data_IF_548704935418
#
_entry.id   IF_548704935418
#
_cell.length_a   1.000
_cell.length_b   1.000
_cell.length_c   1.000
_cell.angle_alpha   90.00
_cell.angle_beta   90.00
_cell.angle_gamma   90.00
#
_symmetry.space_group_name_H-M   'P 1'
#
loop_
_entity.id
_entity.type
_entity.pdbx_description
1 polymer ?
#
# COMPACT_ATOMS: atom_id res chain seq x y z
N UNK A 1 -13.01 -30.01 -2.74
CA UNK A 1 -11.81 -28.99 -2.46
C UNK A 1 -10.77 -28.99 -2.92
N UNK A 2 -10.86 -27.86 -3.89
CA UNK A 2 -9.95 -27.71 -5.04
C UNK A 2 -8.34 -27.00 -4.07
N UNK A 3 -7.67 -27.08 -4.57
CA UNK A 3 -6.21 -27.54 -4.16
C UNK A 3 -5.99 -25.50 -4.04
N UNK A 4 -6.14 -24.75 -5.14
CA UNK A 4 -6.50 -23.44 -4.58
C UNK A 4 -6.76 -23.26 -3.22
N UNK A 5 -7.81 -23.57 -2.58
CA UNK A 5 -8.24 -22.38 -1.45
C UNK A 5 -7.11 -22.89 -0.33
N UNK A 6 -5.74 -23.78 -0.44
CA UNK A 6 -5.40 -24.39 0.41
C UNK A 6 -3.92 -23.66 0.32
N UNK A 7 -3.52 -22.95 -1.21
CA UNK A 7 -2.57 -21.92 -1.43
C UNK A 7 -2.77 -20.71 -0.91
N UNK A 8 -4.03 -20.17 -0.87
CA UNK A 8 -4.18 -18.87 -0.65
C UNK A 8 -4.72 -19.01 1.15
N UNK A 9 -4.09 -19.71 2.10
CA UNK A 9 -4.95 -19.92 3.26
C UNK A 9 -6.55 -19.74 3.66
N UNK A 10 -7.17 -20.12 2.74
CA UNK A 10 -8.71 -19.89 2.70
C UNK A 10 -9.55 -18.83 2.22
N UNK A 11 -8.41 -17.91 1.56
CA UNK A 11 -8.88 -16.54 0.91
C UNK A 11 -8.79 -16.71 -0.57
N UNK A 12 -10.19 -16.54 -1.34
CA UNK A 12 -10.19 -16.24 -2.82
C UNK A 12 -9.44 -15.55 -3.30
N UNK A 13 -8.48 -15.63 -4.46
CA UNK A 13 -7.62 -14.66 -4.66
C UNK A 13 -6.18 -14.01 -3.40
N UNK A 14 -6.28 -14.80 -2.28
CA UNK A 14 -5.34 -14.59 -1.57
C UNK A 14 -3.60 -14.64 -2.13
N UNK A 15 -3.37 -14.83 -2.85
CA UNK A 15 -1.78 -14.86 -3.58
C UNK A 15 -1.22 -13.57 -3.74
N UNK A 16 -2.29 -12.53 -4.09
CA UNK A 16 -1.54 -11.12 -4.13
C UNK A 16 -0.89 -10.39 -3.62
N UNK A 17 -1.63 -10.21 -2.42
CA UNK A 17 -0.57 -9.62 -1.10
C UNK A 17 -0.45 -10.18 -0.23
N UNK A 18 0.15 -9.82 0.77
CA UNK A 18 0.82 -10.54 1.84
C UNK A 18 1.62 -9.47 2.54
N UNK A 19 0.97 -9.40 3.70
CA UNK A 19 1.53 -8.59 5.06
C UNK A 19 1.79 -9.30 6.57
N UNK A 20 2.99 -9.60 7.21
CA UNK A 20 3.30 -10.10 8.60
C UNK A 20 3.40 -9.36 9.70
N UNK A 21 2.87 -9.42 10.63
CA UNK A 21 3.11 -8.87 11.77
C UNK A 21 1.95 -9.19 13.09
N UNK A 22 2.90 -9.49 14.43
CA UNK A 22 2.08 -9.65 15.88
C UNK A 22 0.95 -10.33 16.04
N UNK A 23 1.26 -12.22 15.31
CA UNK A 23 0.89 -13.01 14.89
C UNK A 23 -0.06 -12.98 13.94
N UNK A 24 -0.17 -11.82 12.89
CA UNK A 24 -1.33 -11.75 11.83
C UNK A 24 -0.61 -11.60 10.64
N UNK A 25 -1.10 -12.10 9.16
CA UNK A 25 -1.34 -11.97 8.23
C UNK A 25 -2.30 -11.19 7.79
N UNK A 26 -1.74 -10.72 7.16
CA UNK A 26 -2.99 -9.42 6.00
C UNK A 26 -3.01 -10.32 4.52
N UNK A 27 -3.81 -11.05 3.95
CA UNK A 27 -4.00 -11.61 3.16
C UNK A 27 -4.97 -10.98 1.74
N UNK A 28 -4.30 -11.30 0.59
CA UNK A 28 -5.12 -10.68 -0.49
C UNK A 28 -5.52 -9.22 -0.16
N UNK A 29 -5.14 -8.19 0.49
CA UNK A 29 -6.17 -7.27 0.83
C UNK A 29 -7.51 -7.53 1.12
N UNK A 30 -7.66 -8.78 1.55
CA UNK A 30 -8.94 -9.00 2.02
C UNK A 30 -9.14 -10.18 3.27
N UNK A 31 -8.44 -10.56 3.72
CA UNK A 31 -8.67 -10.97 5.38
C UNK A 31 -7.20 -10.42 5.96
N UNK A 32 -7.69 -10.72 7.28
CA UNK A 32 -6.32 -10.93 8.51
C UNK A 32 -6.70 -12.33 9.05
N UNK A 33 -5.67 -13.03 8.62
CA UNK A 33 -5.36 -14.46 9.74
C UNK A 33 -4.71 -14.92 10.69
N UNK A 34 -5.43 -14.70 11.91
CA UNK A 34 -4.33 -15.67 12.72
C UNK A 34 -3.18 -16.23 12.31
N UNK A 35 -2.08 -16.09 13.02
CA UNK A 35 -1.10 -17.48 12.17
C UNK A 35 -0.74 -18.29 12.64
N UNK A 36 -1.68 -18.62 14.25
CA UNK A 36 -1.81 -19.55 14.73
C UNK A 36 -3.32 -21.04 14.21
N UNK A 37 -3.71 -20.70 12.99
CA UNK A 37 -4.64 -21.07 12.02
C UNK A 37 -6.37 -20.88 13.13
N UNK A 38 -6.31 -19.53 13.69
CA UNK A 38 -7.87 -19.15 13.88
C UNK A 38 -8.47 -18.76 13.05
N UNK A 39 -9.62 -18.31 13.49
CA UNK A 39 -10.77 -17.60 12.76
C UNK A 39 -10.59 -16.28 11.44
N UNK A 40 -10.60 -16.49 10.28
CA UNK A 40 -10.13 -15.39 9.47
C UNK A 40 -11.05 -13.73 9.72
N UNK A 41 -10.39 -12.92 9.59
CA UNK A 41 -11.12 -11.98 9.60
C UNK A 41 -11.46 -10.98 8.42
N UNK A 42 -12.82 -10.99 7.83
CA UNK A 42 -12.95 -10.64 6.67
C UNK A 42 -12.81 -9.51 6.61
N UNK A 43 -12.50 -8.45 5.20
CA UNK A 43 -12.58 -6.83 5.56
C UNK A 43 -14.23 -6.75 4.89
N UNK A 44 -14.29 -5.82 5.89
CA UNK A 44 -16.27 -5.29 5.63
C UNK A 44 -16.07 -4.37 4.67
N UNK A 45 -16.27 -4.34 3.31
CA UNK A 45 -16.18 -2.98 2.83
C UNK A 45 -17.29 -1.77 3.00
N UNK A 46 -17.90 -2.03 4.42
CA UNK A 46 -18.20 -0.82 4.99
C UNK A 46 -19.59 0.04 4.04
N UNK A 47 -20.64 -0.38 4.37
CA UNK A 47 -21.83 0.06 3.94
C UNK A 47 -22.01 0.39 2.71
N UNK A 48 -23.03 -0.39 2.11
CA UNK A 48 -24.22 -0.19 1.14
C UNK A 48 -24.11 0.34 -0.22
N UNK A 49 -23.25 -0.02 -1.14
CA UNK A 49 -23.76 0.53 -2.48
C UNK A 49 -22.66 -0.02 -3.11
N UNK A 50 -22.68 -0.75 -4.33
CA UNK A 50 -22.48 -1.38 -5.53
C UNK A 50 -20.79 -0.62 -5.81
N UNK A 51 -20.55 0.57 -5.19
CA UNK A 51 -19.05 0.95 -5.40
C UNK A 51 -17.54 0.26 -4.87
N UNK A 52 -17.71 -1.18 -5.87
CA UNK A 52 -16.46 -2.30 -5.72
C UNK A 52 -15.05 -1.81 -5.49
N UNK A 53 -15.07 -1.42 -4.29
CA UNK A 53 -13.57 -1.55 -4.13
C UNK A 53 -12.84 -2.56 -4.98
N UNK A 54 -11.52 -2.56 -5.67
CA UNK A 54 -10.49 -3.73 -6.70
C UNK A 54 -9.71 -4.09 -5.70
N UNK A 55 -9.11 -4.10 -5.20
CA UNK A 55 -7.99 -4.77 -3.99
C UNK A 55 -6.76 -4.47 -4.71
N UNK A 56 -5.58 -3.47 -4.17
CA UNK A 56 -4.39 -3.84 -5.11
C UNK A 56 -3.65 -4.54 -4.27
N UNK A 57 -2.83 -5.70 -5.11
CA UNK A 57 -2.27 -6.52 -4.28
C UNK A 57 -1.26 -5.98 -3.91
N UNK A 58 -0.07 -5.30 -4.16
CA UNK A 58 0.75 -4.66 -3.42
C UNK A 58 1.37 -2.96 -3.71
N UNK A 59 1.26 -2.61 -2.15
CA UNK A 59 2.01 -3.01 -0.93
C UNK A 59 0.85 -3.05 -0.08
N UNK A 60 0.94 -4.01 0.90
CA UNK A 60 -0.15 -4.18 2.02
C UNK A 60 1.49 -3.93 3.43
N UNK A 61 0.57 -3.39 4.22
CA UNK A 61 1.46 -2.77 5.72
C UNK A 61 0.71 -3.51 6.75
N UNK A 62 0.89 -3.72 7.34
CA UNK A 62 0.85 -4.84 9.11
C UNK A 62 1.68 -3.94 10.10
N UNK A 63 1.25 -3.50 11.57
CA UNK A 63 2.22 -2.95 11.94
C UNK A 63 2.53 -4.28 13.47
N UNK A 64 3.23 -4.58 14.03
CA UNK A 64 3.36 -5.65 15.65
C UNK A 64 2.62 -4.80 16.40
N UNK A 65 2.39 -3.05 16.86
CA UNK A 65 1.81 -2.37 17.45
C UNK A 65 0.37 -2.63 17.84
N UNK A 66 -0.20 -3.31 16.92
CA UNK A 66 -1.76 -3.45 16.92
C UNK A 66 -2.48 -2.24 16.52
N UNK A 67 -1.81 -1.80 15.11
CA UNK A 67 -2.28 -0.68 14.28
C UNK A 67 -2.89 -1.15 13.41
N UNK A 68 -3.92 -0.30 12.94
CA UNK A 68 -4.97 -0.73 11.86
C UNK A 68 -3.69 -1.29 10.65
N UNK A 69 -4.45 -2.28 10.20
CA UNK A 69 -3.31 -2.93 8.33
C UNK A 69 -3.95 -1.84 7.44
N UNK A 70 -2.70 -1.53 6.39
CA UNK A 70 -2.44 -0.87 5.68
C UNK A 70 -2.54 -1.16 4.33
N UNK A 71 -3.86 -0.90 3.72
CA UNK A 71 -4.05 -1.43 2.37
C UNK A 71 -4.69 -0.80 1.28
N UNK A 72 -3.84 -0.97 -0.25
CA UNK A 72 -4.57 0.43 -1.02
C UNK A 72 -5.49 -0.36 -2.01
N UNK A 73 -6.77 0.10 -2.46
CA UNK A 73 -7.56 -0.53 -3.62
C UNK A 73 -7.79 0.81 -4.33
N UNK A 74 -8.57 0.35 -5.92
CA UNK A 74 -9.06 1.16 -6.62
C UNK A 74 -10.61 1.32 -5.72
N UNK A 75 -10.57 2.81 -6.30
CA UNK A 75 -12.15 3.20 -6.54
C UNK A 75 -13.08 3.67 -7.47
N UNK A 76 -14.13 3.60 -7.19
CA UNK A 76 -14.83 4.44 -8.69
C UNK A 76 -16.46 4.55 -7.58
N UNK A 77 -16.15 6.02 -8.12
CA UNK A 77 -17.43 7.08 -7.30
C UNK A 77 -18.76 6.61 -7.94
N UNK A 78 -19.03 5.97 -9.19
CA UNK A 78 -20.11 5.18 -9.76
C UNK A 78 -21.02 4.01 -8.69
N UNK A 79 -22.24 4.55 -9.21
CA UNK A 79 -23.11 3.59 -8.38
C UNK A 79 -24.00 3.11 -9.16
N UNK A 80 -23.85 3.41 -10.19
CA UNK A 80 -24.89 2.80 -11.61
C UNK A 80 -24.67 1.41 -12.01
N UNK A 81 -23.65 0.74 -11.45
CA UNK A 81 -23.33 -0.93 -11.92
C UNK A 81 -22.26 -0.98 -13.08
N UNK A 82 -21.85 0.41 -13.68
CA UNK A 82 -21.16 0.29 -14.91
C UNK A 82 -19.48 0.34 -14.29
N UNK A 83 -18.98 -0.41 -14.69
CA UNK A 83 -17.45 -0.56 -14.66
C UNK A 83 -16.90 1.10 -14.51
N UNK A 84 -15.69 1.59 -13.76
CA UNK A 84 -15.38 2.58 -14.05
C UNK A 84 -13.89 2.32 -15.24
N UNK A 85 -14.05 3.73 -16.07
CA UNK A 85 -12.70 3.76 -16.83
C UNK A 85 -11.72 4.26 -15.80
N UNK A 86 -10.58 3.87 -16.72
CA UNK A 86 -9.16 4.30 -15.97
C UNK A 86 -8.81 5.72 -15.37
N UNK A 87 -10.23 6.44 -15.67
CA UNK A 87 -9.50 7.96 -15.20
C UNK A 87 -10.94 8.10 -14.32
N UNK A 88 -11.67 7.51 -14.01
CA UNK A 88 -12.85 7.19 -13.23
C UNK A 88 -12.30 6.80 -11.40
N UNK A 89 -11.34 5.90 -12.21
CA UNK A 89 -10.73 4.84 -10.86
C UNK A 89 -9.52 5.60 -10.31
N UNK A 90 -10.02 6.27 -8.69
CA UNK A 90 -8.78 6.42 -7.92
C UNK A 90 -8.27 5.70 -7.09
N UNK A 91 -6.92 5.92 -6.71
CA UNK A 91 -6.27 4.89 -5.49
C UNK A 91 -6.32 5.34 -4.38
N UNK A 92 -7.24 4.45 -3.60
CA UNK A 92 -6.62 4.90 -2.23
C UNK A 92 -6.15 4.62 -1.05
N UNK A 93 -5.69 4.77 -0.12
CA UNK A 93 -5.35 4.32 0.90
C UNK A 93 -6.12 3.93 1.97
N UNK A 94 -6.31 2.96 2.42
CA UNK A 94 -7.43 2.63 3.74
C UNK A 94 -6.52 2.01 4.67
N UNK A 95 -6.87 2.24 5.95
CA UNK A 95 -6.34 1.66 7.09
C UNK A 95 -7.49 0.82 7.71
N UNK A 96 -7.80 -0.35 7.85
CA UNK A 96 -8.63 -1.50 8.35
C UNK A 96 -8.19 -2.08 9.69
N UNK A 97 -8.93 -2.03 10.73
CA UNK A 97 -8.93 -2.61 12.07
C UNK A 97 -8.57 -3.83 11.85
N UNK A 98 -7.86 -4.87 12.14
CA UNK A 98 -7.39 -5.94 11.94
C UNK A 98 -8.54 -6.67 13.15
N UNK A 99 -9.02 -6.72 13.89
CA UNK A 99 -10.00 -7.40 14.74
C UNK A 99 -11.82 -7.46 14.00
N UNK A 100 -11.72 -6.40 13.60
CA UNK A 100 -13.39 -6.32 13.04
C UNK A 100 -13.07 -6.13 11.69
N UNK A 101 -12.26 -6.24 10.86
CA UNK A 101 -12.30 -6.26 9.65
C UNK A 101 -12.80 -4.66 8.62
N UNK A 102 -12.85 -3.62 9.73
CA UNK A 102 -13.84 -2.48 9.02
C UNK A 102 -13.25 -1.30 9.03
N UNK A 103 -12.89 -0.33 7.84
CA UNK A 103 -12.21 0.33 7.43
C UNK A 103 -11.94 1.70 8.40
N UNK A 104 -11.25 1.84 9.26
CA UNK A 104 -10.89 2.82 10.32
C UNK A 104 -10.81 4.37 9.29
N UNK A 105 -9.90 4.26 8.45
CA UNK A 105 -10.07 5.71 7.23
C UNK A 105 -9.89 4.91 6.28
N UNK A 106 -9.70 6.62 5.17
CA UNK A 106 -9.81 6.13 3.77
C UNK A 106 -9.62 6.99 3.06
N UNK A 107 -8.12 7.55 2.44
CA UNK A 107 -7.77 8.64 1.61
C UNK A 107 -7.03 8.41 0.11
N UNK A 108 -7.19 9.47 -0.38
CA UNK A 108 -6.51 9.07 -1.73
C UNK A 108 -4.97 9.24 -2.17
N UNK A 109 -4.72 8.28 -2.15
CA UNK A 109 -2.85 7.46 -2.57
C UNK A 109 -2.48 8.30 -3.36
N UNK A 110 -2.85 9.08 -4.45
CA UNK A 110 -2.48 9.66 -5.83
C UNK A 110 -2.17 11.07 -5.36
N UNK A 111 -1.45 12.02 -5.86
CA UNK A 111 -1.36 12.82 -5.31
C UNK A 111 -1.88 13.74 -6.02
N UNK A 112 -2.53 13.52 -7.34
CA UNK A 112 -3.54 14.42 -8.02
C UNK A 112 -4.99 13.14 -8.13
N UNK A 113 -6.22 13.73 -7.92
CA UNK A 113 -7.31 12.73 -7.67
C UNK A 113 -7.91 12.52 -8.70
N UNK A 114 -7.83 12.95 -9.76
CA UNK A 114 -8.46 12.81 -11.16
C UNK A 114 -7.28 12.42 -12.06
N UNK A 115 -6.04 12.37 -11.82
CA UNK A 115 -5.19 12.01 -13.03
C UNK A 115 -4.59 10.46 -12.80
N UNK A 116 -4.28 9.57 -13.81
CA UNK A 116 -4.42 8.26 -13.74
C UNK A 116 -2.78 8.01 -13.40
N UNK A 117 -2.29 7.13 -12.43
CA UNK A 117 -0.74 6.84 -11.49
C UNK A 117 -0.75 5.27 -10.68
N UNK A 118 0.42 5.80 -10.36
CA UNK A 118 0.80 4.73 -10.13
C UNK A 118 1.64 4.31 -8.16
N UNK A 119 1.15 3.63 -7.19
CA UNK A 119 1.84 3.33 -6.16
C UNK A 119 2.56 2.53 -6.62
N UNK A 120 4.00 3.09 -6.36
CA UNK A 120 5.58 2.00 -6.09
C UNK A 120 5.72 1.46 -5.08
N UNK A 121 5.92 2.59 -3.97
CA UNK A 121 6.36 1.56 -2.83
C UNK A 121 5.54 2.47 -1.23
N UNK A 122 5.10 1.57 -0.29
CA UNK A 122 4.91 2.12 1.01
C UNK A 122 5.25 1.44 1.67
N UNK A 123 5.55 2.39 3.23
CA UNK A 123 6.07 1.74 4.23
C UNK A 123 5.12 2.43 5.20
N UNK A 124 5.29 1.80 6.54
CA UNK A 124 5.33 2.51 8.09
C UNK A 124 6.20 3.54 7.91
N UNK A 125 5.54 4.28 9.05
CA UNK A 125 6.77 5.22 9.38
C UNK A 125 6.48 5.73 11.16
N UNK A 126 7.63 4.95 12.05
CA UNK A 126 7.63 5.65 13.26
C UNK A 126 6.88 7.06 13.56
N UNK A 127 5.79 6.70 14.44
CA UNK A 127 4.49 7.47 15.06
C UNK A 127 3.56 7.47 14.05
N UNK A 128 3.25 6.28 13.45
CA UNK A 128 1.90 5.87 13.01
C UNK A 128 1.68 6.21 11.32
N UNK A 129 2.67 7.12 11.09
CA UNK A 129 2.38 7.77 9.64
C UNK A 129 2.51 6.94 8.67
N UNK A 130 2.17 7.00 7.57
CA UNK A 130 2.53 5.69 5.92
C UNK A 130 2.89 6.53 4.86
N UNK A 131 4.66 6.57 4.54
CA UNK A 131 5.20 6.96 3.33
C UNK A 131 4.86 6.17 2.19
N UNK A 132 4.84 7.00 1.03
CA UNK A 132 4.25 6.31 0.04
C UNK A 132 4.91 7.02 -1.35
N UNK A 133 6.03 6.34 -2.33
CA UNK A 133 5.90 7.13 -3.39
C UNK A 133 5.10 6.85 -4.43
N UNK A 134 4.31 7.46 -5.24
CA UNK A 134 3.48 7.24 -6.46
C UNK A 134 3.67 8.61 -7.55
N UNK A 135 2.99 8.60 -8.70
CA UNK A 135 3.39 9.07 -9.58
C UNK A 135 1.66 9.15 -10.11
N UNK A 136 1.48 10.40 -11.17
CA UNK A 136 0.37 10.89 -11.63
C UNK A 136 1.02 11.39 -13.32
N UNK A 137 -0.25 10.60 -14.38
CA UNK A 137 0.53 11.65 -15.71
C UNK A 137 -0.73 13.17 -15.65
N UNK A 138 0.38 14.11 -15.24
CA UNK A 138 -0.07 15.49 -15.20
C UNK A 138 -0.58 15.96 -16.57
N UNK A 139 -0.53 17.30 -16.76
CA UNK A 139 -0.68 17.77 -18.59
C UNK A 139 0.68 18.06 -18.52
N UNK A 140 1.79 18.01 -18.26
CA UNK A 140 2.79 18.53 -18.46
C UNK A 140 3.75 17.60 -18.36
N UNK A 141 3.20 16.59 -18.27
CA UNK A 141 3.89 15.45 -18.52
C UNK A 141 4.01 14.44 -16.54
N UNK A 142 4.81 13.20 -17.19
CA UNK A 142 4.39 12.30 -15.33
C UNK A 142 5.52 13.04 -14.32
N UNK A 143 4.63 13.11 -13.54
CA UNK A 143 5.44 13.53 -12.31
C UNK A 143 5.56 12.64 -10.71
N UNK A 144 6.27 12.43 -9.87
CA UNK A 144 6.73 11.27 -8.83
C UNK A 144 6.48 11.93 -7.71
N UNK A 145 6.32 11.62 -6.43
CA UNK A 145 6.02 12.47 -5.20
C UNK A 145 6.14 11.37 -3.97
N UNK A 146 7.14 12.01 -3.00
CA UNK A 146 7.19 11.08 -1.89
C UNK A 146 6.30 11.76 -1.11
N UNK A 147 5.09 11.19 -0.47
CA UNK A 147 3.75 11.30 0.21
C UNK A 147 3.71 10.94 1.36
N UNK A 148 2.99 11.63 2.64
CA UNK A 148 2.92 11.13 3.90
C UNK A 148 1.57 11.31 4.61
N UNK A 149 1.00 9.90 5.11
CA UNK A 149 -0.47 10.00 5.26
C UNK A 149 -0.20 9.69 6.86
N UNK A 150 -0.92 10.24 7.88
CA UNK A 150 -1.87 9.72 9.18
C UNK A 150 -2.77 10.05 9.15
N UNK A 151 -3.87 9.63 9.89
CA UNK A 151 -5.05 9.45 10.35
C UNK A 151 -6.18 9.86 9.45
N UNK A 152 -6.28 9.65 8.26
CA UNK A 152 -7.04 9.50 7.11
C UNK A 152 -6.32 10.46 6.40
N UNK A 153 -5.42 11.68 6.45
CA UNK A 153 -5.38 13.04 5.66
C UNK A 153 -3.89 13.01 4.77
N UNK A 154 -3.37 13.28 4.18
CA UNK A 154 -2.16 13.93 3.34
C UNK A 154 -1.63 14.77 3.92
N UNK A 155 -0.65 14.31 5.18
CA UNK A 155 0.54 15.53 6.15
C UNK A 155 1.16 16.19 5.44
N UNK A 156 1.88 15.48 4.30
CA UNK A 156 3.31 15.99 3.39
C UNK A 156 2.94 15.64 2.01
N UNK A 157 3.83 15.92 1.37
CA UNK A 157 3.33 16.16 -0.36
C UNK A 157 5.18 16.52 -1.10
N UNK A 158 6.00 15.90 -1.25
CA UNK A 158 7.01 16.13 -1.99
C UNK A 158 7.41 15.58 -3.38
N UNK A 159 7.24 16.81 -4.75
CA UNK A 159 7.74 16.23 -6.13
C UNK A 159 9.29 15.90 -6.53
N UNK A 160 9.46 14.54 -6.81
CA UNK A 160 10.84 14.59 -7.27
C UNK A 160 11.03 15.16 -8.31
N UNK A 161 12.34 15.96 -8.48
CA UNK A 161 13.42 16.69 -8.98
C UNK A 161 13.01 16.55 -10.71
N UNK A 162 12.50 17.34 -11.42
CA UNK A 162 12.91 17.09 -13.06
C UNK A 162 12.23 15.96 -13.40
N UNK A 163 11.04 15.56 -13.00
CA UNK A 163 9.55 14.83 -13.48
C UNK A 163 10.52 13.09 -13.86
N UNK A 164 10.83 12.71 -13.10
CA UNK A 164 11.79 10.72 -13.50
C UNK A 164 10.59 10.34 -13.63
N UNK A 165 10.94 9.18 -14.70
CA UNK A 165 9.92 8.05 -14.36
C UNK A 165 10.63 6.97 -13.26
N UNK A 166 9.56 6.39 -12.36
CA UNK A 166 10.05 5.66 -11.64
C UNK A 166 10.20 4.07 -11.88
N UNK A 167 10.80 3.23 -11.76
CA UNK A 167 11.03 1.65 -11.96
C UNK A 167 10.66 1.10 -10.83
N UNK A 168 11.34 1.41 -10.03
CA UNK A 168 11.11 0.96 -8.29
C UNK A 168 11.46 1.87 -7.32
N UNK A 169 11.28 1.78 -5.96
CA UNK A 169 12.02 1.47 -5.19
C UNK A 169 11.70 1.09 -3.65
N UNK A 170 12.65 1.42 -2.57
CA UNK A 170 12.62 0.71 -1.46
C UNK A 170 12.45 1.67 -0.05
N UNK A 171 11.45 2.22 0.77
CA UNK A 171 12.39 2.33 1.93
C UNK A 171 13.19 1.62 2.98
N UNK A 172 14.19 2.05 3.57
CA UNK A 172 14.92 1.79 4.25
C UNK A 172 15.40 2.70 5.46
N UNK A 173 15.27 2.61 6.70
CA UNK A 173 15.40 3.76 7.51
C UNK A 173 15.31 4.87 7.92
N UNK A 174 15.96 5.55 7.64
CA UNK A 174 15.85 7.02 7.54
C UNK A 174 15.59 7.97 5.99
N UNK A 175 15.54 6.75 4.90
CA UNK A 175 15.68 6.86 3.82
C UNK A 175 14.58 5.99 2.96
N UNK A 176 14.48 7.40 1.52
CA UNK A 176 13.40 6.43 0.22
C UNK A 176 15.21 5.88 -0.94
N UNK A 177 15.03 4.74 -1.18
CA UNK A 177 15.86 4.29 -1.84
C UNK A 177 14.98 4.10 -3.88
N UNK A 178 15.58 4.73 -4.63
CA UNK A 178 14.83 5.05 -5.58
C UNK A 178 14.98 4.58 -7.05
N UNK A 179 15.11 3.75 -7.84
CA UNK A 179 15.77 3.81 -9.08
C UNK A 179 14.41 4.07 -10.06
N UNK A 180 15.23 5.10 -11.18
CA UNK A 180 15.01 6.21 -11.53
C UNK A 180 15.22 6.45 -12.95
N UNK A 181 14.33 6.44 -13.95
CA UNK A 181 15.26 7.46 -15.33
C UNK A 181 14.88 8.81 -15.65
N UNK A 182 16.10 9.43 -15.39
CA UNK A 182 16.12 10.85 -15.94
C UNK A 182 16.68 11.39 -17.22
N UNK A 183 16.23 11.96 -18.16
CA UNK A 183 17.11 12.45 -19.41
C UNK A 183 17.91 11.37 -20.06
N UNK A 184 16.98 9.65 -20.11
CA UNK A 184 17.52 8.83 -20.54
C UNK A 184 18.63 8.45 -20.12
N UNK A 185 19.07 8.72 -18.53
CA UNK A 185 20.10 7.43 -17.55
C UNK A 185 19.03 7.23 -16.72
N UNK A 186 19.38 6.05 -16.32
CA UNK A 186 18.59 5.24 -15.32
C UNK A 186 19.67 5.09 -13.97
N UNK A 187 18.95 5.44 -12.80
CA UNK A 187 20.08 6.21 -11.49
C UNK A 187 19.27 5.28 -10.37
N UNK A 188 19.93 5.35 -9.13
CA UNK A 188 19.58 4.97 -7.80
C UNK A 188 20.03 6.36 -7.24
N UNK A 189 19.06 6.73 -6.94
CA UNK A 189 18.53 8.22 -5.80
C UNK A 189 18.40 8.25 -4.83
N UNK A 190 18.44 8.38 -3.27
CA UNK A 190 18.01 8.36 -2.02
C UNK A 190 17.83 9.35 -1.38
N UNK A 191 16.54 9.46 -0.80
CA UNK A 191 16.17 11.15 -0.69
C UNK A 191 16.07 10.43 1.30
N UNK A 192 16.35 11.48 1.85
CA UNK A 192 16.09 11.74 3.80
C UNK A 192 14.68 11.77 3.80
N UNK A 193 14.18 11.42 4.10
CA UNK A 193 13.22 11.19 5.31
C UNK A 193 12.77 12.57 6.55
N UNK A 194 13.67 12.70 6.52
CA UNK A 194 13.83 13.56 8.08
C UNK A 194 14.08 12.74 9.17
N UNK A 195 15.00 13.67 10.22
CA UNK A 195 14.98 12.73 11.46
C UNK A 195 13.91 12.04 12.31
N UNK A 196 12.47 12.61 11.89
CA UNK A 196 11.32 12.24 12.85
C UNK A 196 10.63 10.64 12.28
N UNK A 197 10.65 10.49 10.54
CA UNK A 197 10.81 9.81 10.14
C UNK A 197 11.64 8.89 9.69
N UNK A 198 11.69 7.61 10.25
CA UNK A 198 11.86 5.92 10.43
C UNK A 198 11.24 5.17 9.82
N UNK A 199 11.63 4.12 9.10
CA UNK A 199 10.75 3.30 8.55
C UNK A 199 10.49 2.29 10.03
N UNK A 200 9.13 1.70 10.21
CA UNK A 200 9.07 0.69 11.02
C UNK A 200 9.71 -0.92 10.59
N UNK A 201 10.28 -1.60 11.19
CA UNK A 201 11.31 -2.75 10.43
C UNK A 201 10.13 -3.92 11.07
N UNK A 202 8.91 -4.00 11.11
CA UNK A 202 8.18 -5.18 11.11
C UNK A 202 7.16 -4.96 10.14
N UNK A 203 6.67 -5.58 9.62
CA UNK A 203 5.29 -5.99 9.06
C UNK A 203 5.68 -5.56 7.48
N UNK A 204 6.35 -6.15 6.56
CA UNK A 204 6.74 -6.28 5.44
C UNK A 204 5.57 -7.03 4.66
N UNK A 205 5.46 -6.42 3.29
CA UNK A 205 4.94 -7.09 1.87
C UNK A 205 6.11 -8.63 1.91
N UNK A 206 5.41 -9.31 1.91
CA UNK A 206 6.39 -10.89 2.13
C UNK A 206 8.07 -11.12 0.94
N UNK A 207 7.38 -9.94 -0.10
CA UNK A 207 8.99 -10.00 -0.98
C UNK A 207 9.95 -9.48 -0.07
N UNK A 208 10.02 -8.79 1.14
CA UNK A 208 10.89 -8.24 1.91
C UNK A 208 11.07 -8.54 3.12
N UNK A 209 10.07 -9.52 3.71
CA UNK A 209 9.77 -9.65 5.29
C UNK A 209 9.69 -11.22 5.70
N UNK A 210 10.09 -11.80 6.80
CA UNK A 210 9.61 -12.83 6.97
C UNK A 210 9.40 -12.92 8.65
N UNK A 211 8.81 -13.62 9.29
CA UNK A 211 7.72 -13.19 10.51
C UNK A 211 8.60 -12.86 12.08
N UNK A 212 10.39 -13.16 12.29
CA UNK A 212 11.14 -12.57 12.78
C UNK A 212 12.07 -12.19 12.23
N UNK A 213 12.67 -11.74 11.09
CA UNK A 213 13.80 -11.54 10.46
C UNK A 213 13.58 -9.91 9.39
N UNK A 214 14.42 -9.13 9.45
CA UNK A 214 15.01 -7.95 8.93
C UNK A 214 14.92 -8.30 7.29
N UNK A 215 15.21 -7.20 6.54
CA UNK A 215 14.91 -7.41 5.02
C UNK A 215 16.65 -8.44 4.65
N UNK A 216 15.89 -8.76 4.17
CA UNK A 216 17.16 -9.96 3.44
C UNK A 216 16.48 -9.81 1.71
N UNK A 217 17.66 -9.55 1.36
CA UNK A 217 17.44 -9.04 -0.43
C UNK A 217 18.03 -10.28 -1.01
N UNK A 218 17.19 -11.24 -1.79
CA UNK A 218 17.38 -12.16 -2.23
C UNK A 218 18.79 -11.82 -3.18
N UNK A 219 19.75 -12.89 -3.03
CA UNK A 219 20.99 -12.76 -3.88
C UNK A 219 20.71 -12.48 -6.12
#
# INVERSE_FOLDING_TARGET
MTLSALLDGGVPDGGASLAIAGGRLLVGARAFVPEDGGVPVMLSEGGGGASGRVPIAEPALLSSAGQPGQLFARACARTDGVPCTAREERVVLRAVDPESGHVVWEVDALPDEVAPGTVYEAALLQGGAVGVLADAELPEGPQAWIQFFAQGARVGSCPLPSRPRVAGAAFLGQHLYVVLNRDGVWRLESYGLGRDFTTEDRGWPQRHGGPSRRRIESP
#
